data_IF_851566889045
#
_entry.id   IF_851566889045
#
_cell.length_a   1.000
_cell.length_b   1.000
_cell.length_c   1.000
_cell.angle_alpha   90.00
_cell.angle_beta   90.00
_cell.angle_gamma   90.00
#
_symmetry.space_group_name_H-M   'P 1'
#
loop_
_entity.id
_entity.type
_entity.pdbx_description
1 polymer ?
#
# COMPACT_ATOMS: atom_id res chain seq x y z
N UNK A 1 -24.08 5.41 -15.63
CA UNK A 1 -23.20 5.34 -15.03
C UNK A 1 -22.06 6.87 -15.60
N UNK A 2 -21.53 7.37 -14.38
CA UNK A 2 -20.11 8.31 -14.58
C UNK A 2 -18.99 7.52 -13.44
N UNK A 3 -18.01 7.23 -14.11
CA UNK A 3 -16.87 7.15 -13.23
C UNK A 3 -16.20 8.05 -12.27
N UNK A 4 -15.66 7.92 -10.87
CA UNK A 4 -15.18 8.28 -10.63
C UNK A 4 -13.58 7.99 -10.31
N UNK A 5 -12.39 9.38 -9.73
CA UNK A 5 -11.02 8.35 -9.28
C UNK A 5 -11.09 7.62 -8.51
N UNK A 6 -10.27 6.76 -8.66
CA UNK A 6 -9.92 5.99 -7.50
C UNK A 6 -8.86 5.83 -6.81
N UNK A 7 -8.82 5.97 -5.40
CA UNK A 7 -7.86 6.16 -4.58
C UNK A 7 -6.57 5.52 -5.06
N UNK A 8 -7.24 3.69 -5.25
CA UNK A 8 -5.63 3.09 -5.85
C UNK A 8 -4.82 3.65 -6.65
N UNK A 9 -5.05 4.45 -6.96
CA UNK A 9 -4.41 5.37 -8.08
C UNK A 9 -4.22 6.99 -7.83
N UNK A 10 -5.21 7.58 -7.60
CA UNK A 10 -4.78 8.85 -6.74
C UNK A 10 -4.30 9.27 -6.27
N UNK A 11 -4.46 8.16 -4.89
CA UNK A 11 -3.75 8.85 -3.47
C UNK A 11 -2.19 8.18 -3.97
N UNK A 12 -1.23 6.99 -4.06
CA UNK A 12 0.21 7.14 -4.62
C UNK A 12 0.23 7.99 -5.23
N UNK A 13 -0.69 8.47 -6.63
CA UNK A 13 -0.08 9.85 -7.33
C UNK A 13 0.22 11.13 -6.40
N UNK A 14 -0.95 11.75 -5.23
CA UNK A 14 -0.70 12.28 -4.86
C UNK A 14 0.46 12.54 -4.15
N UNK A 15 1.42 11.01 -2.86
CA UNK A 15 2.01 11.23 -2.44
C UNK A 15 3.52 10.87 -3.31
N UNK A 16 3.33 10.67 -4.61
CA UNK A 16 4.94 10.93 -5.33
C UNK A 16 5.18 9.49 -5.66
N UNK A 17 4.29 8.65 -6.18
CA UNK A 17 4.04 7.28 -6.16
C UNK A 17 3.26 6.71 -7.09
N UNK A 18 4.23 6.50 -8.21
CA UNK A 18 3.59 5.74 -9.23
C UNK A 18 2.82 4.04 -8.88
N UNK A 19 2.12 3.84 -9.71
CA UNK A 19 1.23 2.24 -9.46
C UNK A 19 2.31 1.41 -10.66
N UNK A 20 3.01 2.25 -11.33
CA UNK A 20 3.71 1.12 -12.06
C UNK A 20 4.87 1.99 -12.78
N UNK A 21 6.16 1.44 -13.08
CA UNK A 21 6.88 2.22 -13.39
C UNK A 21 8.16 0.81 -14.24
N UNK A 22 8.43 1.82 -15.78
CA UNK A 22 8.62 0.22 -16.58
C UNK A 22 10.18 -0.45 -16.00
N UNK A 23 10.83 -0.25 -15.28
CA UNK A 23 11.78 -0.50 -14.35
C UNK A 23 11.44 -1.71 -12.82
N UNK A 24 10.54 -1.15 -12.49
CA UNK A 24 10.21 -1.48 -10.99
C UNK A 24 9.08 -2.31 -11.19
N UNK A 25 8.19 -2.43 -11.86
CA UNK A 25 6.41 -3.10 -12.02
C UNK A 25 6.46 -2.95 -13.25
N UNK A 26 5.10 -4.00 -13.85
CA UNK A 26 4.89 -4.37 -14.53
C UNK A 26 3.16 -4.54 -14.33
N UNK A 27 3.11 -4.90 -13.54
CA UNK A 27 1.68 -4.82 -12.81
C UNK A 27 1.22 -4.38 -11.71
N UNK A 28 0.54 -3.94 -11.24
CA UNK A 28 -0.34 -3.40 -9.93
C UNK A 28 -1.56 -4.65 -9.74
N UNK A 29 -1.47 -4.31 -8.23
CA UNK A 29 -3.13 -5.29 -7.67
C UNK A 29 -4.09 -4.58 -6.54
N UNK A 30 -4.86 -4.25 -7.26
CA UNK A 30 -5.67 -3.86 -5.69
C UNK A 30 -6.54 -4.60 -4.58
N UNK A 31 -6.29 -4.78 -3.31
CA UNK A 31 -6.20 -5.37 -2.51
C UNK A 31 -7.50 -4.87 -1.82
N UNK A 32 -8.36 -5.68 -0.92
CA UNK A 32 -9.39 -5.06 0.20
C UNK A 32 -8.33 -5.76 1.34
N UNK A 33 -7.75 -5.38 2.47
CA UNK A 33 -6.91 -5.33 3.52
C UNK A 33 -8.42 -5.59 4.38
N UNK A 34 -9.52 -5.33 4.34
CA UNK A 34 -10.80 -5.86 5.57
C UNK A 34 -11.81 -6.24 4.56
N UNK A 35 -11.72 -7.94 4.90
CA UNK A 35 -13.05 -8.55 4.76
C UNK A 35 -13.97 -8.52 6.16
N UNK A 36 -15.12 -8.46 5.57
CA UNK A 36 -16.37 -8.49 6.24
C UNK A 36 -16.36 -9.96 7.56
N UNK A 37 -16.02 -10.78 7.29
CA UNK A 37 -15.96 -12.22 7.71
C UNK A 37 -14.87 -12.65 9.05
N UNK A 38 -14.26 -11.49 8.95
CA UNK A 38 -12.85 -11.68 10.07
C UNK A 38 -11.67 -12.82 9.87
N UNK A 39 -11.97 -13.97 8.53
CA UNK A 39 -11.09 -14.87 8.34
C UNK A 39 -10.52 -14.04 6.78
N UNK A 40 -9.17 -13.55 6.70
CA UNK A 40 -8.64 -13.42 5.13
C UNK A 40 -8.74 -14.43 4.22
N UNK A 41 -9.04 -14.36 3.28
CA UNK A 41 -9.34 -15.15 1.93
C UNK A 41 -8.14 -14.77 1.02
N UNK A 42 -7.76 -13.91 1.43
CA UNK A 42 -6.65 -13.18 0.53
C UNK A 42 -4.95 -14.40 0.57
N UNK A 43 -5.20 -15.23 -0.80
CA UNK A 43 -3.97 -15.87 -1.20
C UNK A 43 -2.48 -15.16 -1.24
N UNK A 44 -2.19 -15.20 0.05
CA UNK A 44 -1.11 -14.46 0.22
C UNK A 44 0.22 -14.71 -0.10
N UNK A 45 0.22 -16.09 -0.51
CA UNK A 45 1.20 -17.05 -1.22
C UNK A 45 1.08 -15.71 -2.83
N UNK A 46 0.45 -15.81 -3.41
CA UNK A 46 0.35 -15.31 -4.87
C UNK A 46 0.64 -13.40 -4.45
N UNK A 47 0.16 -13.52 -3.58
CA UNK A 47 0.50 -11.46 -3.94
C UNK A 47 1.65 -11.21 -2.77
N UNK A 48 2.39 -12.14 -2.28
CA UNK A 48 3.97 -11.99 -1.96
C UNK A 48 4.67 -12.07 -3.18
N UNK A 49 4.46 -12.58 -4.75
CA UNK A 49 5.13 -12.52 -5.58
C UNK A 49 4.86 -11.57 -6.75
N UNK A 50 3.73 -10.70 -6.39
CA UNK A 50 3.37 -9.67 -7.28
C UNK A 50 4.03 -8.21 -7.05
N UNK A 51 4.35 -7.58 -8.08
CA UNK A 51 5.04 -6.24 -8.29
C UNK A 51 4.29 -5.41 -7.09
N UNK A 52 3.76 -4.61 -7.39
CA UNK A 52 3.00 -3.33 -6.99
C UNK A 52 1.92 -4.07 -6.19
N UNK A 53 1.45 -3.62 -4.73
CA UNK A 53 0.28 -4.39 -4.20
C UNK A 53 -0.46 -3.12 -3.57
N UNK A 54 -1.26 -2.36 -3.98
CA UNK A 54 -2.09 -1.29 -3.54
C UNK A 54 -3.59 -1.98 -2.33
N UNK A 55 -3.25 -1.78 -0.98
CA UNK A 55 -4.38 -2.36 0.11
C UNK A 55 -4.77 -1.10 -0.22
N UNK A 56 -6.25 -1.65 -0.47
CA UNK A 56 -7.53 -0.41 0.36
C UNK A 56 -7.94 -1.14 1.75
N UNK A 57 -7.82 0.42 2.55
CA UNK A 57 -8.81 -0.27 4.08
C UNK A 57 -7.91 -1.31 4.66
N UNK A 58 -6.43 -1.16 4.52
CA UNK A 58 -5.45 -2.16 4.62
C UNK A 58 -4.59 -1.46 6.13
N UNK A 59 -4.85 -0.50 7.04
CA UNK A 59 -3.88 0.24 7.90
C UNK A 59 -4.36 -0.48 9.38
N UNK A 60 -5.45 -1.04 9.82
CA UNK A 60 -5.97 -1.80 10.80
C UNK A 60 -5.22 -3.05 10.59
N UNK A 61 -4.88 -3.54 9.57
CA UNK A 61 -4.44 -4.95 9.29
C UNK A 61 -2.80 -4.96 8.97
N UNK A 62 -2.46 -4.01 8.73
CA UNK A 62 -0.57 -3.68 8.37
C UNK A 62 -0.06 -4.98 9.07
N UNK A 63 0.05 -5.17 10.31
CA UNK A 63 0.79 -6.15 10.88
C UNK A 63 0.60 -7.56 10.66
N UNK A 64 -0.87 -7.46 9.74
CA UNK A 64 -1.40 -9.18 9.52
C UNK A 64 -0.98 -9.27 8.38
N UNK A 65 -1.03 -8.32 7.34
CA UNK A 65 -0.38 -8.11 5.63
C UNK A 65 0.44 -8.06 5.80
N UNK A 66 2.32 -7.29 6.52
CA UNK A 66 3.36 -7.57 6.58
C UNK A 66 4.04 -8.72 6.60
N UNK A 67 3.07 -9.16 8.13
CA UNK A 67 4.00 -10.72 8.29
C UNK A 67 3.23 -11.07 7.37
N UNK A 68 2.20 -11.28 7.18
CA UNK A 68 1.76 -12.81 6.12
C UNK A 68 2.52 -12.72 4.65
N UNK A 69 2.79 -11.59 4.19
CA UNK A 69 3.42 -11.19 2.71
C UNK A 69 5.26 -11.67 3.33
N UNK A 70 5.47 -11.17 4.21
CA UNK A 70 7.15 -12.06 4.73
C UNK A 70 7.05 -13.46 4.58
N UNK A 71 6.07 -13.91 5.47
CA UNK A 71 6.10 -15.65 5.72
C UNK A 71 5.93 -16.33 4.15
N UNK A 72 5.37 -15.65 3.84
CA UNK A 72 5.44 -16.19 1.95
C UNK A 72 5.86 -15.62 0.89
N UNK A 73 7.13 -15.11 1.48
CA UNK A 73 8.58 -14.87 0.60
C UNK A 73 8.54 -13.56 0.03
N UNK A 74 8.12 -12.41 0.13
CA UNK A 74 8.40 -11.17 0.32
C UNK A 74 9.63 -10.55 1.31
N UNK A 75 10.50 -10.19 0.23
CA UNK A 75 11.60 -9.27 1.33
C UNK A 75 11.04 -8.60 2.07
N UNK A 76 11.89 -8.87 3.28
CA UNK A 76 11.50 -7.90 4.68
C UNK A 76 11.60 -6.29 4.62
N UNK A 77 12.42 -5.73 3.83
CA UNK A 77 13.35 -4.45 3.13
C UNK A 77 12.53 -4.08 2.27
N UNK A 78 11.55 -4.82 1.43
CA UNK A 78 10.55 -4.37 0.16
C UNK A 78 10.14 -3.00 0.60
N UNK A 79 10.23 -2.12 0.13
CA UNK A 79 9.61 -0.95 0.36
C UNK A 79 7.53 -0.10 0.58
N UNK A 80 7.45 0.45 1.56
CA UNK A 80 6.12 0.44 1.61
C UNK A 80 5.47 1.81 2.09
N UNK A 81 4.59 2.18 1.45
CA UNK A 81 3.95 3.48 1.83
C UNK A 81 2.69 3.54 2.22
N UNK A 82 2.65 4.21 3.52
CA UNK A 82 1.05 4.07 4.16
C UNK A 82 0.68 5.59 3.93
N UNK A 83 -0.31 6.00 3.72
CA UNK A 83 -1.27 7.22 2.76
C UNK A 83 -2.40 7.65 3.47
N UNK A 84 -2.58 8.52 4.65
CA UNK A 84 -3.83 8.53 5.21
C UNK A 84 -4.21 10.16 4.68
N UNK A 85 -5.75 9.71 4.57
CA UNK A 85 -6.67 11.17 3.84
C UNK A 85 -6.25 11.72 2.43
N UNK A 86 -5.37 10.87 1.65
CA UNK A 86 -5.33 10.76 0.18
C UNK A 86 -5.72 12.12 -0.18
N UNK A 87 -4.77 12.94 -0.63
CA UNK A 87 -5.64 14.31 -1.82
C UNK A 87 -5.94 15.10 -1.16
N UNK A 88 -6.39 15.03 0.65
CA UNK A 88 -6.74 16.07 0.98
C UNK A 88 -5.84 17.30 1.54
N UNK A 89 -5.98 18.30 1.96
CA UNK A 89 -4.67 19.31 2.47
C UNK A 89 -4.21 18.97 3.81
N UNK A 90 -4.56 18.34 4.14
CA UNK A 90 -3.97 17.21 5.86
C UNK A 90 -3.36 15.78 5.28
N UNK A 91 -3.34 15.52 4.21
CA UNK A 91 -2.31 14.09 4.01
C UNK A 91 -1.47 13.68 4.63
N UNK A 92 -1.22 12.68 5.41
CA UNK A 92 0.12 12.10 5.75
C UNK A 92 0.80 11.10 5.24
N UNK A 93 1.34 10.82 4.34
CA UNK A 93 2.13 9.88 4.17
C UNK A 93 3.38 9.54 4.94
N UNK A 94 3.40 8.33 5.33
CA UNK A 94 4.63 7.47 6.52
C UNK A 94 5.28 6.70 5.08
N UNK A 95 6.31 6.16 5.12
CA UNK A 95 7.09 5.50 4.03
C UNK A 95 8.64 4.64 5.11
N UNK A 96 8.48 3.26 5.13
CA UNK A 96 9.18 2.15 5.76
C UNK A 96 9.59 1.09 4.73
N UNK A 97 9.74 -0.20 5.15
CA UNK A 97 9.80 -1.22 4.54
C UNK A 97 8.70 -2.08 4.99
N UNK A 98 8.41 -3.32 4.65
CA UNK A 98 7.54 -4.47 5.27
C UNK A 98 7.76 -5.13 6.67
N UNK A 99 9.02 -4.80 7.21
CA UNK A 99 9.49 -4.67 8.67
C UNK A 99 9.51 -3.95 9.29
N UNK A 100 9.09 -2.76 8.87
CA UNK A 100 9.21 -1.59 10.17
C UNK A 100 8.26 -0.98 9.68
N UNK A 101 7.39 -0.93 9.02
CA UNK A 101 6.15 0.00 8.20
C UNK A 101 5.20 -0.14 9.46
N UNK A 102 4.65 -1.28 10.19
CA UNK A 102 3.76 -1.40 11.04
C UNK A 102 4.00 -0.55 12.27
N UNK A 103 5.50 -0.26 12.87
CA UNK A 103 5.85 0.98 13.85
C UNK A 103 5.46 2.25 13.43
N UNK A 104 5.85 2.03 12.79
CA UNK A 104 5.85 3.66 11.22
C UNK A 104 5.07 4.24 11.84
N UNK A 105 3.89 3.36 11.16
CA UNK A 105 2.30 4.26 10.91
C UNK A 105 1.19 3.33 11.99
N UNK A 106 1.94 3.28 13.41
CA UNK A 106 1.03 2.99 14.27
C UNK A 106 -0.15 3.88 14.88
N UNK A 107 0.02 5.43 14.35
CA UNK A 107 -0.77 6.39 14.85
C UNK A 107 -1.30 6.82 13.29
N UNK A 108 -1.31 6.17 12.22
CA UNK A 108 -2.27 6.05 11.06
C UNK A 108 -3.62 5.82 11.40
N UNK A 109 -4.66 6.95 10.62
CA UNK A 109 -6.01 6.66 10.88
C UNK A 109 -6.99 6.25 9.39
N UNK A 110 -8.00 5.24 9.47
CA UNK A 110 -8.67 5.47 8.26
C UNK A 110 -9.16 6.41 7.98
N UNK A 111 -9.11 6.93 6.37
CA UNK A 111 -9.11 6.39 5.11
C UNK A 111 -7.48 6.75 4.65
N UNK A 112 -6.92 5.41 4.59
CA UNK A 112 -5.56 5.44 4.02
C UNK A 112 -5.53 4.29 3.23
N UNK A 113 -4.37 4.58 2.18
CA UNK A 113 -4.16 3.55 0.95
C UNK A 113 -2.38 3.34 1.84
N UNK A 114 -2.11 1.82 1.82
CA UNK A 114 -1.06 0.90 1.91
C UNK A 114 -0.46 0.59 0.28
N UNK A 115 0.48 1.10 -0.17
CA UNK A 115 1.17 0.67 -1.06
C UNK A 115 2.65 -0.21 -0.77
N UNK A 116 2.71 -1.55 -1.00
CA UNK A 116 3.99 -2.56 -1.18
C UNK A 116 4.59 -2.56 -2.75
N UNK A 117 5.75 -2.22 -2.56
CA UNK A 117 6.91 -2.50 -3.40
C UNK A 117 8.05 -1.23 -3.71
N UNK A 118 8.62 -2.15 -4.93
CA UNK A 118 9.85 -1.23 -5.18
C UNK A 118 9.40 0.49 -5.50
N UNK A 119 8.38 0.53 -6.09
CA UNK A 119 7.42 1.99 -6.33
C UNK A 119 7.32 2.43 -5.31
N UNK A 120 6.68 2.31 -4.05
CA UNK A 120 6.81 2.80 -2.95
C UNK A 120 7.96 3.66 -2.14
N UNK A 121 9.42 3.13 -3.18
CA UNK A 121 10.65 3.77 -2.87
C UNK A 121 11.02 4.68 -3.53
N UNK A 122 10.02 5.05 -4.52
CA UNK A 122 10.16 6.50 -5.28
C UNK A 122 9.30 7.69 -4.33
N UNK A 123 10.52 8.94 -4.67
CA UNK A 123 10.52 9.96 -3.96
C UNK A 123 9.93 10.89 -5.51
N UNK A 124 9.04 11.28 -6.04
CA UNK A 124 8.62 11.73 -7.28
C UNK A 124 7.47 12.84 -6.57
N UNK A 125 7.68 13.47 -5.70
CA UNK A 125 6.54 14.41 -4.69
C UNK A 125 6.73 15.31 -5.38
N UNK A 126 5.76 16.26 -5.66
CA UNK A 126 4.95 16.83 -5.53
C UNK A 126 3.56 17.94 -5.66
N UNK A 127 3.11 17.20 -4.23
CA UNK A 127 2.39 18.04 -3.45
C UNK A 127 2.57 17.38 -2.36
N UNK A 128 2.54 19.04 -1.19
CA UNK A 128 2.97 18.98 -0.16
C UNK A 128 1.99 18.17 1.06
#
# INVERSE_FOLDING_TARGET
VVPGVSSAIAVPAYAGIPVTHRALSTSFTVITGHERNGCSTLNYEVLAQLDTLVFLMGVKHLPEITTSLILHGRAPDTPVACIESGTYAHQRTVRGTLATITEIAHDLKPPSITVVGEVAGLHLDWYK
#
